data_IF_055670068808
#
_entry.id   IF_055670068808
#
_cell.length_a   1.000
_cell.length_b   1.000
_cell.length_c   1.000
_cell.angle_alpha   90.00
_cell.angle_beta   90.00
_cell.angle_gamma   90.00
#
_symmetry.space_group_name_H-M   'P 1'
#
loop_
_entity.id
_entity.type
_entity.pdbx_description
1 polymer ?
#
# COMPACT_ATOMS: atom_id res chain seq x y z
N UNK A 1 6.21 28.66 -5.44
CA UNK A 1 4.78 28.21 -5.90
C UNK A 1 3.98 27.90 -4.86
N UNK A 2 3.08 28.04 -4.53
CA UNK A 2 1.95 27.32 -4.04
C UNK A 2 2.04 26.03 -3.71
N UNK A 3 2.23 25.31 -2.42
CA UNK A 3 2.43 23.55 -2.49
C UNK A 3 0.32 23.45 -2.78
N UNK A 4 0.66 22.40 -3.77
CA UNK A 4 -0.74 21.26 -4.72
C UNK A 4 -1.47 21.00 -3.38
N UNK A 5 -2.76 21.20 -2.93
CA UNK A 5 -3.77 20.97 -2.42
C UNK A 5 -3.75 19.40 -2.88
N UNK A 6 -4.02 18.02 -1.99
CA UNK A 6 -4.77 16.49 -2.77
C UNK A 6 -5.06 16.35 -1.22
N UNK A 7 -6.38 15.25 -1.65
CA UNK A 7 -6.26 14.49 -0.74
C UNK A 7 -7.10 12.82 -1.33
N UNK A 8 -6.91 11.68 -0.62
CA UNK A 8 -7.63 10.75 -0.97
C UNK A 8 -7.90 9.62 0.08
N UNK A 9 -9.23 9.39 0.21
CA UNK A 9 -9.97 8.41 1.00
C UNK A 9 -9.77 7.22 -0.02
N UNK A 10 -10.17 5.94 0.91
CA UNK A 10 -10.27 5.12 0.84
C UNK A 10 -9.68 3.36 1.38
N UNK A 11 -9.02 2.56 0.71
CA UNK A 11 -8.82 1.56 1.85
C UNK A 11 -7.23 1.27 1.09
N UNK A 12 -6.40 0.87 1.72
CA UNK A 12 -5.47 0.38 1.50
C UNK A 12 -5.19 -1.53 2.35
N UNK A 13 -4.77 -2.17 1.33
CA UNK A 13 -4.35 -3.49 2.23
C UNK A 13 -3.03 -3.85 1.30
N UNK A 14 -2.30 -4.90 2.04
CA UNK A 14 -0.49 -4.87 1.54
C UNK A 14 -0.93 -6.57 2.42
N UNK A 15 0.01 -7.59 1.31
CA UNK A 15 0.57 -8.72 1.52
C UNK A 15 2.36 -8.71 1.69
N UNK A 16 2.61 -9.09 2.46
CA UNK A 16 4.19 -9.00 3.19
C UNK A 16 4.92 -10.15 3.11
N UNK A 17 6.08 -10.60 3.36
CA UNK A 17 7.31 -11.62 3.73
C UNK A 17 7.13 -11.81 4.93
N UNK A 18 6.88 -10.90 6.29
CA UNK A 18 6.76 -11.34 7.38
C UNK A 18 5.91 -12.63 7.72
N UNK A 19 6.15 -13.45 8.50
CA UNK A 19 5.43 -14.42 8.65
C UNK A 19 4.30 -14.41 10.21
N UNK A 20 4.69 -13.47 10.56
CA UNK A 20 3.57 -13.45 11.79
C UNK A 20 3.13 -11.94 11.50
N UNK A 21 1.99 -11.06 12.23
CA UNK A 21 1.37 -10.05 12.30
C UNK A 21 2.93 -9.01 12.13
N UNK A 22 2.82 -8.01 10.79
CA UNK A 22 4.28 -7.51 10.85
C UNK A 22 4.55 -6.32 12.05
N UNK A 23 5.88 -6.45 12.18
CA UNK A 23 6.59 -5.77 13.69
C UNK A 23 6.70 -3.93 13.56
N UNK A 24 6.78 -4.04 12.01
CA UNK A 24 6.75 -2.79 11.15
C UNK A 24 5.71 -2.04 12.05
N UNK A 25 4.19 -2.20 11.86
CA UNK A 25 2.84 -1.54 12.14
C UNK A 25 3.02 -1.11 13.71
N UNK A 26 3.46 -1.57 14.85
CA UNK A 26 3.50 -1.61 16.52
C UNK A 26 4.33 -0.47 16.53
N UNK A 27 5.79 -1.04 15.61
CA UNK A 27 6.91 -0.11 16.40
C UNK A 27 7.25 1.37 15.41
N UNK A 28 6.85 1.48 14.30
CA UNK A 28 6.74 2.67 13.93
C UNK A 28 8.59 2.28 12.89
N UNK A 29 8.40 1.09 12.05
CA UNK A 29 9.35 0.74 11.04
C UNK A 29 10.65 0.52 11.92
N UNK A 30 10.51 0.34 13.78
CA UNK A 30 12.13 0.68 14.46
C UNK A 30 11.91 -0.62 14.67
N UNK A 31 11.43 -1.90 14.78
CA UNK A 31 11.85 -3.21 14.91
C UNK A 31 12.34 -3.96 13.24
N UNK A 32 12.98 -4.77 13.37
CA UNK A 32 13.52 -5.60 12.02
C UNK A 32 11.77 -6.26 11.52
N UNK A 33 11.45 -6.35 10.15
CA UNK A 33 11.03 -7.36 10.10
C UNK A 33 11.30 -8.77 10.26
N UNK A 34 10.55 -10.11 10.43
CA UNK A 34 10.64 -11.06 10.78
C UNK A 34 11.40 -11.64 10.01
N UNK A 35 11.61 -11.44 8.65
CA UNK A 35 12.78 -12.07 7.59
C UNK A 35 13.86 -11.40 7.36
N UNK A 36 14.29 -10.39 8.22
CA UNK A 36 15.14 -9.54 8.50
C UNK A 36 15.28 -8.22 7.20
N UNK A 37 13.90 -8.43 6.13
CA UNK A 37 13.68 -7.42 5.02
C UNK A 37 11.98 -7.66 5.12
N UNK A 38 11.86 -6.77 4.44
CA UNK A 38 10.59 -6.45 4.05
C UNK A 38 10.08 -6.59 2.50
N UNK A 39 9.57 -7.69 1.86
CA UNK A 39 8.86 -7.39 0.84
C UNK A 39 7.14 -7.59 0.59
N UNK A 40 7.21 -6.64 -0.62
CA UNK A 40 5.30 -6.65 -0.10
C UNK A 40 5.00 -6.12 -1.28
N UNK A 41 3.78 -6.09 -1.49
CA UNK A 41 2.76 -5.19 -2.25
C UNK A 41 1.73 -5.01 -1.84
N UNK A 42 1.16 -3.66 -2.56
CA UNK A 42 0.13 -3.19 -1.56
C UNK A 42 -0.97 -2.51 -2.81
N UNK A 43 -1.91 -2.47 -2.49
CA UNK A 43 -3.20 -1.87 -2.89
C UNK A 43 -3.94 -0.96 -2.38
N UNK A 44 -4.06 0.14 -3.49
CA UNK A 44 -4.76 1.20 -2.80
C UNK A 44 -6.27 1.21 -3.62
N UNK A 45 -7.02 1.02 -3.27
CA UNK A 45 -8.58 1.58 -4.05
C UNK A 45 -9.27 3.07 -2.95
N UNK A 46 -8.93 4.28 -4.24
CA UNK A 46 -9.19 5.12 -3.89
C UNK A 46 -10.56 5.70 -4.68
N UNK A 47 -11.33 5.70 -3.16
CA UNK A 47 -12.82 5.91 -3.24
C UNK A 47 -13.33 7.53 -3.51
N UNK A 48 -12.21 7.92 -2.80
CA UNK A 48 -12.78 9.47 -3.34
C UNK A 48 -11.18 10.65 -3.39
N UNK A 49 -11.34 11.17 -4.07
CA UNK A 49 -10.03 11.88 -4.13
C UNK A 49 -9.97 13.10 -4.94
N UNK A 50 -8.67 13.61 -4.92
CA UNK A 50 -8.52 15.27 -5.88
C UNK A 50 -7.28 15.29 -5.92
N UNK A 51 -6.31 15.86 -7.25
CA UNK A 51 -5.01 16.25 -6.80
C UNK A 51 -5.36 17.82 -8.23
N UNK A 52 -4.50 19.07 -7.71
CA UNK A 52 -4.53 19.91 -8.70
C UNK A 52 -6.34 20.45 -8.97
N UNK A 53 -7.27 19.96 -7.80
CA UNK A 53 -9.04 20.39 -8.07
C UNK A 53 -9.34 19.08 -9.36
N UNK A 54 -8.69 18.37 -9.93
CA UNK A 54 -9.04 17.17 -10.82
C UNK A 54 -9.67 15.41 -9.90
N UNK A 55 -10.79 14.89 -10.29
CA UNK A 55 -11.25 14.13 -9.60
C UNK A 55 -10.07 12.92 -10.04
N UNK A 56 -9.91 11.90 -8.65
CA UNK A 56 -9.19 10.58 -8.84
C UNK A 56 -9.98 9.53 -8.33
N UNK A 57 -11.28 10.00 -8.01
CA UNK A 57 -12.34 8.61 -7.10
C UNK A 57 -12.01 8.02 -8.51
N UNK A 58 -12.73 6.52 -7.86
CA UNK A 58 -12.52 5.38 -8.26
C UNK A 58 -11.28 4.78 -9.08
N UNK A 59 -9.78 5.65 -9.10
CA UNK A 59 -8.66 5.16 -9.69
C UNK A 59 -8.48 4.27 -8.78
N UNK A 60 -7.38 2.99 -8.98
CA UNK A 60 -6.31 1.77 -8.36
C UNK A 60 -5.18 2.38 -8.61
N UNK A 61 -4.72 2.19 -7.39
CA UNK A 61 -3.32 2.01 -7.93
C UNK A 61 -2.40 0.62 -6.65
N UNK A 62 -1.56 0.12 -7.61
CA UNK A 62 -0.85 -1.16 -6.85
C UNK A 62 1.01 -0.78 -6.39
N UNK A 63 1.33 -0.79 -5.57
CA UNK A 63 2.50 -0.90 -5.44
C UNK A 63 3.50 -2.39 -5.63
N UNK A 64 4.62 -2.55 -5.41
CA UNK A 64 5.96 -3.73 -5.43
C UNK A 64 6.91 -2.70 -4.55
N UNK A 65 7.28 -3.11 -3.09
CA UNK A 65 8.38 -2.55 -2.52
C UNK A 65 8.90 -3.52 -1.61
N UNK A 66 10.07 -3.41 -1.93
CA UNK A 66 11.21 -3.90 -1.43
C UNK A 66 12.08 -2.91 -0.26
N UNK A 67 11.82 -3.41 1.15
CA UNK A 67 13.14 -2.78 2.36
C UNK A 67 13.99 -3.57 2.43
N UNK A 68 14.88 -3.51 2.56
CA UNK A 68 16.26 -4.28 2.73
C UNK A 68 16.32 -4.51 4.24
N UNK A 69 16.15 -3.94 5.37
CA UNK A 69 15.86 -4.26 6.32
C UNK A 69 15.07 -3.41 7.49
N UNK A 70 15.22 -2.45 8.63
CA UNK A 70 14.30 -1.69 8.92
C UNK A 70 13.33 -0.84 7.97
N UNK A 71 12.45 -0.82 8.32
CA UNK A 71 11.36 0.23 7.61
C UNK A 71 11.74 1.57 7.30
N UNK A 72 12.23 2.45 8.86
CA UNK A 72 12.27 3.69 9.22
C UNK A 72 13.91 3.56 8.80
N UNK A 73 14.79 3.02 8.17
CA UNK A 73 16.47 2.98 7.68
C UNK A 73 16.31 3.60 6.53
N UNK A 74 14.93 3.47 5.97
CA UNK A 74 15.28 3.98 4.53
C UNK A 74 15.55 2.29 3.31
N UNK A 75 16.13 3.02 2.33
CA UNK A 75 16.87 2.25 0.97
C UNK A 75 15.46 1.27 0.12
N UNK A 76 14.45 1.85 0.22
CA UNK A 76 13.02 1.34 -0.21
C UNK A 76 13.15 1.48 -1.67
N UNK A 77 13.64 0.60 -2.40
CA UNK A 77 12.46 0.12 -3.76
C UNK A 77 11.58 -0.18 -4.32
N UNK A 78 11.13 0.89 -4.93
CA UNK A 78 9.45 0.85 -5.07
C UNK A 78 9.45 0.76 -6.60
N UNK A 79 7.91 0.03 -7.07
CA UNK A 79 7.63 0.23 -8.48
C UNK A 79 5.90 0.93 -7.99
N UNK A 80 5.39 1.49 -8.88
CA UNK A 80 4.33 1.62 -8.93
C UNK A 80 3.29 1.30 -10.26
N UNK A 81 1.87 0.87 -10.21
CA UNK A 81 1.06 0.49 -10.98
C UNK A 81 0.13 1.71 -10.46
N UNK A 82 -0.08 2.05 -12.16
CA UNK A 82 -1.41 3.35 -12.01
C UNK A 82 -2.50 2.56 -12.56
N UNK A 83 -3.64 2.58 -12.46
CA UNK A 83 -4.58 2.63 -13.02
C UNK A 83 -5.03 3.03 -14.82
N UNK A 84 -4.91 2.17 -15.74
CA UNK A 84 -5.05 2.75 -16.96
C UNK A 84 -5.95 3.50 -17.50
N UNK A 85 -7.11 3.56 -16.99
CA UNK A 85 -7.97 4.72 -16.55
C UNK A 85 -7.81 5.95 -16.61
N UNK A 86 -6.84 6.36 -15.99
CA UNK A 86 -6.29 7.40 -15.40
C UNK A 86 -5.97 8.39 -16.44
N UNK A 87 -6.44 9.69 -16.42
CA UNK A 87 -5.64 10.91 -17.60
C UNK A 87 -4.29 10.62 -17.42
N UNK A 88 -3.50 11.87 -18.11
CA UNK A 88 -2.32 11.75 -18.35
C UNK A 88 -1.44 12.78 -17.07
N UNK A 89 -2.89 13.39 -16.70
CA UNK A 89 -2.80 14.28 -15.22
C UNK A 89 -2.78 13.35 -14.08
N UNK A 90 -3.82 12.52 -13.89
CA UNK A 90 -3.93 11.90 -13.05
C UNK A 90 -2.68 11.14 -12.97
N UNK A 91 -2.58 10.64 -13.62
CA UNK A 91 -0.86 9.80 -13.68
C UNK A 91 -0.02 10.33 -12.94
N UNK A 92 0.28 11.55 -13.28
CA UNK A 92 1.46 12.35 -12.76
C UNK A 92 1.32 12.32 -11.23
N UNK A 93 -0.47 13.05 -11.20
CA UNK A 93 -0.63 13.59 -9.99
C UNK A 93 -0.47 12.20 -8.80
N UNK A 94 -1.14 10.84 -9.34
CA UNK A 94 -0.52 10.09 -8.66
C UNK A 94 0.50 9.63 -7.67
N UNK A 95 2.15 9.86 -9.12
CA UNK A 95 2.84 9.33 -8.71
C UNK A 95 3.36 10.36 -8.13
N UNK A 96 3.14 11.67 -7.97
CA UNK A 96 3.67 12.95 -7.08
C UNK A 96 3.58 12.55 -5.61
N UNK A 97 1.90 12.08 -4.96
CA UNK A 97 1.62 11.60 -4.16
C UNK A 97 2.35 10.22 -3.60
N UNK A 98 2.56 9.08 -4.40
CA UNK A 98 3.28 8.55 -3.88
C UNK A 98 4.35 7.85 -3.90
N UNK A 99 5.06 9.05 -4.71
CA UNK A 99 6.67 9.77 -4.80
C UNK A 99 7.01 10.21 -3.24
N UNK A 100 5.64 10.97 -2.65
CA UNK A 100 6.12 11.90 -1.36
C UNK A 100 6.28 13.11 -1.72
N UNK A 101 6.31 13.40 -3.47
CA UNK A 101 7.02 15.13 -3.86
C UNK A 101 5.64 15.67 -3.33
N UNK A 102 4.41 15.29 -3.99
CA UNK A 102 3.24 16.16 -2.85
C UNK A 102 3.03 16.58 -1.66
N UNK A 103 4.11 16.06 -0.85
CA UNK A 103 4.18 16.29 0.30
C UNK A 103 2.60 15.81 1.62
N UNK A 104 2.46 16.33 2.78
CA UNK A 104 1.40 15.67 3.70
C UNK A 104 2.06 14.47 3.87
N UNK A 105 0.88 13.70 3.90
CA UNK A 105 0.99 12.45 4.80
C UNK A 105 2.13 11.36 3.96
N UNK A 106 2.05 11.45 2.89
CA UNK A 106 2.60 10.88 2.07
C UNK A 106 4.39 11.05 1.97
N UNK A 107 4.46 12.37 2.14
CA UNK A 107 5.77 13.71 2.45
C UNK A 107 6.73 12.46 3.02
N UNK A 108 6.65 11.87 3.68
CA UNK A 108 8.06 10.57 4.35
C UNK A 108 8.49 9.64 3.73
N UNK A 109 7.62 9.62 2.10
CA UNK A 109 8.26 8.29 1.29
C UNK A 109 9.56 8.98 0.47
N UNK A 110 9.81 10.65 0.51
CA UNK A 110 10.60 11.07 0.23
C UNK A 110 12.42 11.25 0.82
N UNK A 111 12.28 10.39 1.57
CA UNK A 111 13.14 9.89 3.09
C UNK A 111 13.50 8.58 2.83
N UNK A 112 12.52 7.67 2.78
CA UNK A 112 12.49 6.24 2.98
C UNK A 112 12.55 5.34 1.09
N UNK A 113 12.24 6.26 0.29
CA UNK A 113 12.50 5.56 -1.14
C UNK A 113 13.94 6.31 -1.78
N UNK A 114 14.85 5.04 -1.75
CA UNK A 114 15.95 5.44 -2.62
C UNK A 114 15.89 5.22 -4.25
N UNK A 115 15.13 4.41 -4.22
CA UNK A 115 14.89 3.65 -6.07
C UNK A 115 13.50 3.44 -6.59
N UNK A 116 13.35 3.94 -7.49
CA UNK A 116 11.86 4.24 -8.08
C UNK A 116 12.26 3.10 -9.14
N UNK A 117 12.10 1.49 -9.16
CA UNK A 117 12.59 0.64 -10.05
C UNK A 117 11.65 0.25 -11.20
N UNK A 118 10.28 1.10 -11.51
CA UNK A 118 9.77 1.48 -12.40
C UNK A 118 8.00 1.98 -12.00
N UNK A 119 7.34 2.53 -13.12
CA UNK A 119 6.03 3.07 -12.78
C UNK A 119 5.44 3.00 -14.36
N UNK A 120 4.42 2.34 -14.14
CA UNK A 120 3.33 1.94 -15.27
C UNK A 120 2.39 2.07 -15.25
N UNK A 121 1.40 2.33 -16.56
CA UNK A 121 0.05 2.06 -16.32
C UNK A 121 -0.48 1.06 -16.60
N UNK A 122 -1.30 -0.02 -15.75
CA UNK A 122 -2.33 -1.01 -16.34
C UNK A 122 -2.97 -1.23 -15.66
N UNK A 123 -4.13 -2.22 -16.56
CA UNK A 123 -5.74 -2.48 -15.44
C UNK A 123 -4.79 -3.18 -14.25
N UNK A 124 -4.93 -2.12 -13.29
CA UNK A 124 -5.20 -2.31 -11.65
C UNK A 124 -6.74 -3.04 -10.77
N UNK A 125 -6.55 -4.40 -10.94
CA UNK A 125 -7.80 -4.65 -10.34
C UNK A 125 -7.99 -4.83 -9.18
N UNK A 126 -9.19 -4.23 -8.03
CA UNK A 126 -9.67 -4.33 -6.88
C UNK A 126 -10.30 -5.19 -6.43
N UNK A 127 -10.55 -6.38 -5.66
CA UNK A 127 -11.49 -6.96 -5.46
C UNK A 127 -12.00 -6.61 -3.72
N UNK A 128 -12.80 -6.13 -3.12
CA UNK A 128 -13.49 -6.03 -1.73
C UNK A 128 -14.44 -7.05 -1.49
N UNK A 129 -14.45 -7.91 -0.99
CA UNK A 129 -16.03 -8.66 -0.79
C UNK A 129 -16.05 -9.26 0.41
N UNK A 130 -16.86 -8.71 1.06
CA UNK A 130 -16.67 -9.29 2.80
C UNK A 130 -15.18 -9.32 3.44
N UNK A 131 -14.84 -10.44 3.76
CA UNK A 131 -13.49 -10.44 4.52
C UNK A 131 -12.17 -10.76 3.69
N UNK A 132 -12.36 -10.73 2.10
CA UNK A 132 -11.63 -10.67 1.61
C UNK A 132 -11.34 -9.83 0.40
N UNK A 133 -9.81 -9.46 0.04
CA UNK A 133 -9.58 -8.31 -0.53
C UNK A 133 -8.57 -8.96 -1.23
N UNK A 134 -8.68 -8.36 -2.84
CA UNK A 134 -7.57 -8.94 -3.83
C UNK A 134 -7.43 -7.83 -4.90
N UNK A 135 -6.19 -7.70 -5.07
CA UNK A 135 -4.92 -6.73 -6.17
C UNK A 135 -4.56 -8.05 -7.52
N UNK A 136 -4.83 -7.80 -8.59
CA UNK A 136 -4.60 -7.98 -10.19
C UNK A 136 -4.15 -7.07 -10.85
N UNK A 137 -2.85 -7.78 -11.31
CA UNK A 137 -1.86 -6.51 -12.07
C UNK A 137 -1.72 -7.32 -13.82
N UNK A 138 -1.97 -7.63 -14.63
CA UNK A 138 -2.08 -9.11 -15.40
C UNK A 138 -1.25 -10.14 -15.02
N UNK A 139 -0.30 -10.48 -15.69
CA UNK A 139 0.49 -11.65 -14.67
C UNK A 139 1.57 -11.02 -13.55
N UNK A 140 1.99 -9.95 -13.37
CA UNK A 140 2.67 -9.20 -12.59
C UNK A 140 2.44 -9.29 -11.01
N UNK A 141 1.10 -9.02 -10.85
CA UNK A 141 0.41 -9.25 -9.27
C UNK A 141 -0.38 -10.25 -9.10
N UNK A 142 -0.97 -11.15 -8.77
CA UNK A 142 -1.91 -12.13 -8.16
C UNK A 142 -1.77 -12.04 -6.91
N UNK A 143 -2.25 -11.44 -6.12
CA UNK A 143 -2.58 -11.14 -4.66
C UNK A 143 -3.67 -11.24 -3.92
N UNK A 144 -3.98 -12.06 -2.87
CA UNK A 144 -5.55 -12.61 -2.36
C UNK A 144 -5.44 -12.41 -0.97
N UNK A 145 -6.00 -11.64 -0.14
CA UNK A 145 -5.91 -11.87 1.52
C UNK A 145 -7.09 -12.02 2.26
N UNK A 146 -7.05 -12.45 3.39
CA UNK A 146 -8.51 -12.36 3.69
C UNK A 146 -8.56 -12.48 5.85
N UNK A 147 -9.05 -11.19 6.02
CA UNK A 147 -9.07 -11.24 7.16
C UNK A 147 -8.94 -12.33 8.61
N UNK A 148 -8.63 -12.09 9.41
CA UNK A 148 -7.91 -13.04 10.39
C UNK A 148 -9.25 -13.00 12.06
N UNK A 149 -10.19 -13.88 11.66
CA UNK A 149 -10.96 -13.76 12.79
C UNK A 149 -11.04 -13.56 13.88
N UNK A 150 -12.01 -12.74 14.61
CA UNK A 150 -11.30 -12.29 16.06
C UNK A 150 -11.74 -13.26 16.76
N UNK A 151 -12.25 -12.97 18.15
CA UNK A 151 -13.08 -13.90 19.05
C UNK A 151 -14.43 -13.49 19.15
N UNK A 152 -14.95 -12.13 18.60
CA UNK A 152 -16.46 -12.15 18.12
C UNK A 152 -16.42 -12.59 16.82
N UNK A 153 -17.45 -13.29 15.99
CA UNK A 153 -17.80 -13.28 14.90
C UNK A 153 -17.94 -12.35 14.30
N UNK A 154 -18.14 -11.74 14.88
CA UNK A 154 -19.28 -9.88 13.82
C UNK A 154 -17.86 -9.07 13.94
N UNK A 155 -16.51 -9.24 14.52
CA UNK A 155 -15.49 -8.24 13.95
C UNK A 155 -13.94 -9.12 13.46
N UNK A 156 -13.07 -9.02 12.83
CA UNK A 156 -12.03 -8.91 12.42
C UNK A 156 -11.02 -8.56 13.55
N UNK A 157 -10.00 -9.44 13.90
CA UNK A 157 -8.77 -9.24 14.68
C UNK A 157 -8.51 -7.95 14.54
N UNK A 158 -8.16 -6.95 14.84
CA UNK A 158 -7.69 -4.93 14.83
C UNK A 158 -6.98 -4.98 15.72
N UNK A 159 -6.00 -3.93 15.10
CA UNK A 159 -4.91 -2.87 16.17
C UNK A 159 -5.86 -1.67 15.87
N UNK A 160 -5.56 -1.12 17.12
CA UNK A 160 -6.36 0.02 16.77
C UNK A 160 -5.59 1.22 17.59
N UNK A 161 -5.51 2.27 17.29
CA UNK A 161 -5.35 3.70 18.14
C UNK A 161 -3.45 3.68 17.93
N UNK A 162 -2.93 3.35 16.69
CA UNK A 162 -1.78 3.23 16.06
C UNK A 162 -1.15 4.35 15.49
N UNK A 163 0.10 4.60 15.90
CA UNK A 163 0.43 5.47 15.01
C UNK A 163 1.63 5.85 13.77
N UNK A 164 0.39 4.42 13.15
CA UNK A 164 1.08 4.22 11.90
C UNK A 164 0.48 4.94 10.68
N UNK A 165 1.61 5.79 9.78
CA UNK A 165 1.44 6.61 9.33
C UNK A 165 0.29 6.37 7.96
N UNK A 166 -0.25 4.91 7.52
CA UNK A 166 -1.21 4.22 6.77
C UNK A 166 -3.16 4.67 6.98
N UNK A 167 -2.57 4.57 8.78
CA UNK A 167 -3.89 4.77 9.43
C UNK A 167 -4.10 4.04 10.92
N UNK A 168 -4.63 4.94 11.63
CA UNK A 168 -4.76 4.88 13.18
C UNK A 168 -4.82 3.41 13.71
N UNK A 169 -6.24 2.97 13.06
CA UNK A 169 -6.98 1.23 12.55
C UNK A 169 -6.66 0.58 11.51
N UNK A 170 -6.22 -0.96 12.08
CA UNK A 170 -5.77 -1.65 11.22
C UNK A 170 -6.48 -3.16 11.36
N UNK A 171 -6.90 -3.90 10.30
CA UNK A 171 -7.50 -4.84 10.23
C UNK A 171 -5.68 -6.11 9.96
N UNK A 172 -5.91 -7.24 10.83
CA UNK A 172 -4.91 -8.22 10.96
C UNK A 172 -5.65 -8.74 9.32
N UNK A 173 -5.14 -9.36 8.35
CA UNK A 173 -5.00 -10.79 7.49
C UNK A 173 -4.12 -11.32 7.48
N UNK A 174 -4.65 -12.51 6.52
CA UNK A 174 -3.18 -13.09 5.99
C UNK A 174 -3.12 -13.58 4.61
N UNK A 175 -2.54 -13.37 4.10
CA UNK A 175 -1.89 -14.09 2.39
C UNK A 175 -3.06 -15.35 2.50
N UNK A 176 -3.81 -15.40 1.35
CA UNK A 176 -4.45 -16.53 0.54
C UNK A 176 -3.85 -17.06 -0.47
N UNK A 177 -3.47 -16.30 -1.82
CA UNK A 177 -2.85 -16.47 -2.58
C UNK A 177 -1.88 -15.38 -2.48
N UNK A 178 -0.46 -15.51 -3.31
CA UNK A 178 0.20 -14.25 -3.11
C UNK A 178 1.29 -14.53 -4.00
N UNK A 179 1.21 -14.06 -5.14
CA UNK A 179 2.51 -13.94 -6.20
C UNK A 179 2.63 -12.95 -6.98
N UNK A 180 4.22 -12.47 -6.86
CA UNK A 180 4.54 -11.36 -7.59
C UNK A 180 5.56 -11.70 -8.74
N UNK A 181 5.63 -11.14 -9.74
CA UNK A 181 6.67 -11.30 -10.92
C UNK A 181 6.80 -10.21 -11.64
N UNK A 182 7.71 -9.05 -11.88
CA UNK A 182 7.95 -8.57 -12.06
C UNK A 182 9.73 -7.68 -11.82
N UNK A 183 9.99 -6.46 -13.03
CA UNK A 183 11.11 -5.97 -12.05
C UNK A 183 11.92 -6.74 -12.04
N UNK A 184 12.15 -8.73 -12.16
CA UNK A 184 13.47 -9.05 -11.90
C UNK A 184 13.35 -9.89 -10.34
N UNK A 185 12.05 -9.49 -10.18
CA UNK A 185 11.43 -10.32 -8.57
C UNK A 185 10.70 -10.89 -9.15
N UNK A 186 10.72 -12.27 -7.89
CA UNK A 186 9.67 -13.40 -8.18
C UNK A 186 9.46 -13.58 -6.27
N UNK A 187 8.34 -13.16 -6.10
CA UNK A 187 7.53 -13.32 -4.25
C UNK A 187 6.37 -14.29 -4.60
N UNK A 188 6.13 -14.67 -3.78
CA UNK A 188 5.17 -15.39 -2.84
C UNK A 188 4.78 -15.45 -1.36
N UNK A 189 3.58 -14.85 -1.15
CA UNK A 189 3.67 -14.55 -0.07
C UNK A 189 2.07 -15.15 1.03
N UNK A 190 1.98 -16.34 0.29
CA UNK A 190 0.93 -16.88 0.79
C UNK A 190 1.06 -17.43 2.13
N UNK A 191 -0.12 -17.31 2.98
CA UNK A 191 0.21 -17.38 4.49
C UNK A 191 1.04 -16.68 5.26
N UNK A 192 1.60 -15.79 4.46
CA UNK A 192 1.85 -14.35 5.36
C UNK A 192 1.23 -13.58 5.77
N UNK A 193 2.10 -12.46 6.52
CA UNK A 193 1.29 -11.55 7.05
C UNK A 193 0.42 -10.74 5.93
N UNK A 194 -0.43 -9.91 6.40
CA UNK A 194 -1.38 -9.25 5.56
C UNK A 194 -2.08 -8.13 6.47
N UNK A 195 -2.41 -6.96 5.73
CA UNK A 195 -3.10 -5.52 6.91
C UNK A 195 -4.01 -5.43 5.77
N UNK A 196 -5.32 -4.77 6.19
CA UNK A 196 -6.31 -3.82 5.49
C UNK A 196 -6.13 -2.86 6.44
N UNK A 197 -6.22 -1.21 5.98
CA UNK A 197 -5.93 -0.10 6.54
C UNK A 197 -7.28 0.92 5.94
N UNK A 198 -8.22 1.71 6.34
CA UNK A 198 -9.18 2.76 5.82
C UNK A 198 -7.89 4.05 5.64
N UNK A 199 -7.73 4.64 4.73
CA UNK A 199 -6.95 5.58 4.71
C UNK A 199 -7.90 6.85 4.56
N UNK A 200 -7.40 8.08 4.92
CA UNK A 200 -8.05 9.43 4.67
C UNK A 200 -6.07 10.13 5.04
N UNK A 201 -5.75 10.51 3.75
CA UNK A 201 -4.63 11.08 3.10
C UNK A 201 -4.66 11.98 2.91
N UNK A 202 -4.31 13.17 2.98
CA UNK A 202 -3.86 14.55 2.38
C UNK A 202 -2.66 15.18 2.67
N UNK A 203 -2.06 16.54 1.65
CA UNK A 203 -1.29 17.25 1.48
C UNK A 203 -1.65 18.41 0.49
N UNK A 204 -0.88 19.29 0.79
CA UNK A 204 0.11 19.66 1.77
C UNK A 204 -0.32 20.19 3.11
N UNK A 205 0.56 20.08 4.30
CA UNK A 205 -0.06 20.93 5.19
C UNK A 205 1.20 21.83 5.34
#
# INVERSE_FOLDING_TARGET
>A
MTPTEWAIKGELFLNCSCTVFCPCVVSLGQHPPTEGHCNAWMAIAIDEGHYEGEDRSGLNVGLMVEIPGRMAEGGWKVAAYVDERASGKAYNGILQIFSGQAGGTTGLFTMLVSDIVGAEREKVEIVREGTKRGLYIGRKIQGEIEMIDGGNPDHPVMITNSKYWMGPDIIAARGTKSKVRDFGRIWDFGGKSAEICPIDWSGPK
#
